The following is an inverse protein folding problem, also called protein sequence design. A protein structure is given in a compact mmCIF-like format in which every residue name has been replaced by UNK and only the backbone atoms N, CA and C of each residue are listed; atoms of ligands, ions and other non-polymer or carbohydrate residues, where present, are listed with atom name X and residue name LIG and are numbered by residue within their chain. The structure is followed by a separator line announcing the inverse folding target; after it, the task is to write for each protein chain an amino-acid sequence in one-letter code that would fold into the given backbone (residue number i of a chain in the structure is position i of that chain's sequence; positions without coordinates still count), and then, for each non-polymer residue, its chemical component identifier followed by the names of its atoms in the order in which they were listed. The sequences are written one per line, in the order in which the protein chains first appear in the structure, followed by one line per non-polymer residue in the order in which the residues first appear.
data_IF_896597804226
#
_entry.id   IF_896597804226
#
_cell.length_a   1.000
_cell.length_b   1.000
_cell.length_c   1.000
_cell.angle_alpha   90.00
_cell.angle_beta   90.00
_cell.angle_gamma   90.00
#
_symmetry.space_group_name_H-M   'P 1'
#
loop_
_entity.id
_entity.type
_entity.pdbx_description
1 polymer ?
#
# COMPACT_ATOMS: atom_id res chain seq x y z
N UNK A 1 -31.74 -21.28 57.40
CA UNK A 1 -30.70 -20.41 58.06
C UNK A 1 -30.15 -19.64 57.07
N UNK A 2 -30.20 -18.57 56.66
CA UNK A 2 -29.29 -17.00 56.63
C UNK A 2 -27.89 -17.42 56.43
N UNK A 3 -27.40 -15.94 55.79
CA UNK A 3 -27.72 -14.98 55.32
C UNK A 3 -26.65 -14.21 53.53
N UNK A 4 -27.65 -13.38 53.76
CA UNK A 4 -27.49 -12.78 52.10
C UNK A 4 -25.93 -12.08 53.09
N UNK A 5 -24.62 -12.11 52.00
CA UNK A 5 -24.20 -10.90 52.16
C UNK A 5 -23.65 -10.20 50.74
N UNK A 6 -23.92 -8.85 50.40
CA UNK A 6 -23.95 -7.73 49.30
C UNK A 6 -22.36 -7.87 49.07
N UNK A 7 -22.26 -7.63 48.07
CA UNK A 7 -21.39 -6.41 47.45
C UNK A 7 -19.99 -6.29 46.84
N UNK A 8 -19.87 -6.17 45.48
CA UNK A 8 -19.46 -5.18 45.30
C UNK A 8 -19.27 -5.31 43.79
N UNK A 9 -19.78 -4.22 43.26
CA UNK A 9 -19.75 -4.00 41.47
C UNK A 9 -17.77 -3.26 41.52
N UNK A 10 -17.05 -3.70 40.86
CA UNK A 10 -15.88 -3.03 40.44
C UNK A 10 -16.19 -2.97 39.35
N UNK A 11 -16.46 -1.63 38.89
CA UNK A 11 -16.57 -0.94 37.39
C UNK A 11 -14.97 -0.49 36.84
N UNK A 12 -14.87 -1.93 35.90
CA UNK A 12 -14.53 -1.97 34.91
C UNK A 12 -13.99 -0.94 33.79
N UNK A 13 -13.54 0.31 34.25
CA UNK A 13 -13.65 1.54 33.53
C UNK A 13 -13.12 1.36 32.62
N UNK A 14 -12.91 0.21 31.70
CA UNK A 14 -12.23 0.69 30.40
C UNK A 14 -12.74 1.74 28.95
N UNK A 15 -12.06 2.40 29.74
CA UNK A 15 -12.26 3.85 28.48
C UNK A 15 -11.57 3.57 27.12
N UNK A 16 -12.29 2.69 26.57
CA UNK A 16 -12.02 2.99 25.23
C UNK A 16 -11.65 4.06 24.77
N UNK A 17 -10.69 4.43 23.88
CA UNK A 17 -9.91 4.83 23.02
C UNK A 17 -10.46 4.64 21.49
N UNK A 18 -11.86 5.55 21.65
CA UNK A 18 -12.45 5.48 19.94
C UNK A 18 -11.77 6.03 19.03
N UNK A 19 -11.34 5.20 18.32
CA UNK A 19 -10.29 5.87 17.16
C UNK A 19 -11.42 5.82 16.63
N UNK A 20 -11.79 7.72 16.38
CA UNK A 20 -12.30 8.22 15.11
C UNK A 20 -11.60 7.90 13.64
N UNK A 21 -12.69 6.63 13.12
CA UNK A 21 -12.24 6.67 11.83
C UNK A 21 -12.68 7.83 10.90
N UNK A 22 -11.13 8.38 10.50
CA UNK A 22 -10.90 9.59 9.73
C UNK A 22 -11.32 9.30 8.55
N UNK A 23 -12.57 9.88 8.03
CA UNK A 23 -13.06 9.74 6.63
C UNK A 23 -12.75 11.07 6.56
N UNK A 24 -11.59 10.97 5.78
CA UNK A 24 -10.63 12.41 4.88
C UNK A 24 -11.30 12.27 3.76
N UNK A 25 -12.34 13.03 3.40
CA UNK A 25 -12.75 13.58 2.25
C UNK A 25 -12.29 14.94 1.92
N UNK A 26 -11.34 15.37 1.56
CA UNK A 26 -10.77 16.66 1.16
C UNK A 26 -11.23 17.91 1.77
N UNK A 27 -9.36 17.67 2.46
CA UNK A 27 -8.61 19.13 2.53
C UNK A 27 -7.12 18.25 3.69
N UNK A 28 -6.32 18.67 3.09
CA UNK A 28 -5.05 18.56 4.56
C UNK A 28 -4.66 17.35 5.15
N UNK A 29 -5.33 16.51 5.40
CA UNK A 29 -5.12 15.56 6.04
C UNK A 29 -3.76 14.22 5.63
N UNK A 30 -3.14 13.68 6.60
CA UNK A 30 -2.34 12.65 6.44
C UNK A 30 -2.65 11.73 5.56
N UNK A 31 -2.20 11.23 4.62
CA UNK A 31 -2.97 10.10 3.18
C UNK A 31 -2.15 8.82 3.93
N UNK A 32 -2.30 7.54 4.38
CA UNK A 32 -1.28 6.71 4.13
C UNK A 32 -2.05 5.70 3.04
N UNK A 33 -1.13 5.00 2.32
CA UNK A 33 -1.90 3.73 1.52
C UNK A 33 -0.29 2.87 1.74
N UNK A 34 -1.05 1.61 2.03
CA UNK A 34 -0.34 0.59 2.28
C UNK A 34 -0.63 -0.36 1.21
N UNK A 35 0.52 -0.78 0.58
CA UNK A 35 0.99 -2.69 -0.15
C UNK A 35 1.37 -3.75 0.29
N UNK A 36 0.64 -4.63 -0.30
CA UNK A 36 0.92 -6.06 0.45
C UNK A 36 0.91 -6.56 -0.87
N UNK A 37 1.85 -7.69 -1.38
CA UNK A 37 1.93 -8.77 -2.00
C UNK A 37 1.61 -9.59 -1.79
N UNK A 38 0.60 -9.92 -1.97
CA UNK A 38 -0.45 -11.67 -2.64
C UNK A 38 0.24 -12.36 -3.08
N UNK A 39 1.04 -12.34 -3.92
CA UNK A 39 2.03 -13.42 -4.78
C UNK A 39 3.50 -12.97 -4.46
N UNK A 40 4.32 -13.98 -4.44
CA UNK A 40 5.30 -13.43 -3.96
C UNK A 40 6.26 -12.41 -5.26
N UNK A 41 6.84 -12.05 -4.55
CA UNK A 41 7.73 -10.90 -5.72
C UNK A 41 6.70 -9.91 -6.50
N UNK A 42 5.37 -9.93 -6.34
CA UNK A 42 4.71 -8.70 -7.12
C UNK A 42 5.08 -7.27 -7.01
N UNK A 43 6.23 -6.76 -6.55
CA UNK A 43 6.61 -5.59 -6.62
C UNK A 43 6.30 -4.92 -5.96
N UNK A 44 5.63 -4.91 -4.60
CA UNK A 44 5.49 -3.57 -3.75
C UNK A 44 6.82 -3.11 -3.79
N UNK A 45 8.10 -2.86 -3.29
CA UNK A 45 9.18 -2.17 -3.25
C UNK A 45 8.90 -1.17 -3.87
N UNK A 46 8.98 -1.85 -5.81
CA UNK A 46 9.94 -1.36 -6.80
C UNK A 46 8.03 0.15 -6.98
N UNK A 47 6.93 -0.45 -6.79
CA UNK A 47 5.96 0.37 -7.11
C UNK A 47 6.18 1.26 -6.42
N UNK A 48 5.88 1.26 -5.20
CA UNK A 48 5.90 2.13 -3.77
C UNK A 48 7.04 3.38 -4.22
N UNK A 49 8.31 2.99 -4.63
CA UNK A 49 9.38 3.54 -4.92
C UNK A 49 9.27 4.55 -6.07
N UNK A 50 8.83 4.10 -7.18
CA UNK A 50 8.13 4.81 -8.42
C UNK A 50 7.05 5.59 -8.02
N UNK A 51 5.73 4.75 -7.56
CA UNK A 51 4.66 5.75 -6.62
C UNK A 51 5.57 7.22 -6.16
N UNK A 52 5.88 7.11 -4.97
CA UNK A 52 6.62 8.01 -4.15
C UNK A 52 7.26 9.01 -5.22
N UNK A 53 8.19 8.63 -6.54
CA UNK A 53 9.03 9.85 -7.74
C UNK A 53 7.75 10.31 -7.95
N UNK A 54 6.58 10.15 -8.36
CA UNK A 54 5.37 10.51 -9.35
C UNK A 54 4.47 11.52 -8.07
N UNK A 55 4.15 10.90 -7.02
CA UNK A 55 3.82 11.84 -5.62
C UNK A 55 4.45 13.09 -5.57
N UNK A 56 6.19 13.06 -4.87
CA UNK A 56 6.57 13.81 -4.68
C UNK A 56 6.63 15.30 -5.69
N UNK A 57 6.36 15.11 -7.02
CA UNK A 57 6.08 16.57 -8.03
C UNK A 57 4.89 17.82 -7.35
N UNK A 58 4.19 17.14 -6.26
CA UNK A 58 2.86 17.49 -5.39
C UNK A 58 2.69 17.27 -3.90
N UNK A 59 2.78 16.48 -3.29
CA UNK A 59 2.80 16.32 -2.16
C UNK A 59 4.26 15.96 -1.41
N UNK A 60 4.09 16.34 -0.07
CA UNK A 60 5.67 15.98 0.87
C UNK A 60 5.09 14.26 1.27
N UNK A 61 5.72 13.71 0.08
CA UNK A 61 5.95 12.20 0.54
C UNK A 61 6.94 11.50 0.82
N UNK A 62 6.95 10.57 1.67
CA UNK A 62 7.22 10.25 2.90
C UNK A 62 7.18 8.16 2.35
N UNK A 63 8.23 7.46 2.42
CA UNK A 63 7.76 5.64 1.95
C UNK A 63 8.32 4.98 3.12
N UNK A 64 7.38 4.31 3.58
CA UNK A 64 8.39 3.20 4.53
C UNK A 64 8.05 1.70 4.18
N UNK A 65 9.35 0.76 4.43
CA UNK A 65 9.45 -0.55 4.34
C UNK A 65 9.03 -1.06 5.66
N UNK A 66 8.70 -2.07 5.58
CA UNK A 66 8.52 -3.00 7.38
C UNK A 66 9.18 -4.53 7.22
N UNK A 67 9.54 -4.31 7.98
CA UNK A 67 10.68 -5.94 8.38
C UNK A 67 11.63 -6.29 7.23
N UNK A 68 12.31 -5.07 6.40
CA UNK A 68 13.01 -5.36 5.41
C UNK A 68 14.09 -4.37 4.79
N UNK A 69 14.83 -3.93 4.46
CA UNK A 69 15.94 -3.20 4.15
C UNK A 69 16.14 -3.19 2.65
N UNK A 70 15.04 -3.33 1.57
CA UNK A 70 15.50 -3.35 0.13
C UNK A 70 16.01 -1.68 0.14
N UNK A 71 14.77 -0.57 0.66
CA UNK A 71 14.97 0.83 0.18
C UNK A 71 16.72 1.38 0.79
N UNK A 72 17.57 0.96 1.52
CA UNK A 72 18.89 1.00 1.43
C UNK A 72 19.88 0.87 0.24
N UNK A 73 19.21 0.48 -1.00
CA UNK A 73 19.92 0.49 -2.29
C UNK A 73 18.84 1.08 -2.96
N UNK A 74 18.22 2.12 -2.91
CA UNK A 74 17.64 3.59 -3.33
C UNK A 74 18.03 4.38 -2.81
N UNK A 75 19.16 5.52 -3.95
CA UNK A 75 19.74 6.99 -2.90
C UNK A 75 18.78 7.45 -2.46
N UNK A 76 17.76 7.78 -1.60
CA UNK A 76 16.75 8.61 -1.12
C UNK A 76 16.51 8.77 0.07
N UNK A 77 17.11 9.96 0.91
CA UNK A 77 16.78 10.26 2.22
C UNK A 77 15.75 10.11 2.67
N UNK A 78 14.44 9.97 2.10
CA UNK A 78 13.17 9.76 2.25
C UNK A 78 12.27 8.46 1.93
N UNK A 79 13.24 7.25 1.91
CA UNK A 79 12.73 6.21 2.05
C UNK A 79 13.53 5.90 3.57
N UNK A 80 12.63 5.29 3.98
CA UNK A 80 12.76 4.61 5.70
C UNK A 80 12.65 3.10 5.83
N UNK A 81 13.25 2.51 6.54
CA UNK A 81 12.85 1.09 6.75
C UNK A 81 12.86 0.66 8.37
N UNK A 82 11.49 -0.13 8.61
CA UNK A 82 11.28 -0.19 10.21
C UNK A 82 10.94 -1.37 10.46
N UNK A 83 10.67 -1.32 11.37
CA UNK A 83 9.80 -3.15 12.15
C UNK A 83 8.94 -2.96 12.54
N UNK A 84 7.84 -4.23 11.77
CA UNK A 84 6.03 -3.88 12.41
C UNK A 84 5.94 -3.05 13.53
N UNK A 85 6.73 -3.56 14.83
CA UNK A 85 6.17 -3.06 15.94
C UNK A 85 6.57 -0.94 15.85
N UNK A 86 7.55 -0.56 15.42
CA UNK A 86 7.96 0.21 15.29
C UNK A 86 7.39 1.51 14.22
N UNK A 87 6.46 0.71 13.35
CA UNK A 87 5.40 1.51 11.81
C UNK A 87 5.12 2.57 12.70
N UNK A 88 4.16 2.26 13.78
CA UNK A 88 3.07 3.02 14.14
C UNK A 88 3.83 4.86 14.54
N UNK A 89 5.27 4.81 15.43
CA UNK A 89 6.22 5.34 15.80
C UNK A 89 6.41 5.94 14.68
N UNK A 90 6.91 5.37 13.46
CA UNK A 90 7.88 5.84 12.39
C UNK A 90 6.90 6.62 11.49
N UNK A 91 5.61 6.46 11.58
CA UNK A 91 4.36 7.19 10.91
C UNK A 91 4.31 8.66 11.63
N UNK A 92 4.04 8.51 13.32
CA UNK A 92 3.61 9.87 14.01
C UNK A 92 5.18 10.50 14.01
N UNK A 93 6.22 10.15 13.35
CA UNK A 93 7.41 10.62 13.56
C UNK A 93 8.19 11.73 12.01
N UNK A 94 6.56 11.80 11.58
CA UNK A 94 6.34 12.54 9.70
C UNK A 94 5.67 13.57 9.88
N UNK A 95 5.24 14.43 10.72
CA UNK A 95 4.50 15.21 11.08
C UNK A 95 4.29 16.46 9.67
N UNK A 96 5.31 16.52 8.97
CA UNK A 96 5.19 17.45 7.84
C UNK A 96 5.08 16.49 6.19
N UNK A 97 4.42 15.31 6.59
CA UNK A 97 4.04 14.26 5.31
C UNK A 97 2.66 14.76 4.92
N UNK A 98 2.12 14.57 3.67
CA UNK A 98 1.25 14.94 3.01
C UNK A 98 0.39 13.43 2.91
N UNK A 99 1.57 12.80 2.09
CA UNK A 99 1.48 11.49 1.80
C UNK A 99 2.40 10.35 2.39
N UNK A 100 2.30 9.25 2.69
CA UNK A 100 2.95 8.15 3.45
C UNK A 100 2.59 6.96 2.91
N UNK A 101 3.48 6.19 1.83
CA UNK A 101 3.53 5.00 1.32
C UNK A 101 4.08 3.82 2.25
N UNK A 102 3.49 2.63 2.54
CA UNK A 102 4.24 1.84 3.29
C UNK A 102 3.97 0.27 2.46
N UNK A 103 5.05 0.29 2.48
CA UNK A 103 5.49 -1.74 1.79
C UNK A 103 5.10 -2.27 3.03
N UNK A 104 4.38 -2.70 3.38
CA UNK A 104 3.92 -3.49 4.20
C UNK A 104 4.40 -5.05 4.86
N UNK A 105 5.09 -5.59 3.56
CA UNK A 105 5.16 -6.85 3.26
C UNK A 105 4.50 -7.76 4.24
N UNK A 106 5.02 -8.36 4.97
CA UNK A 106 3.76 -9.49 5.53
C UNK A 106 3.38 -8.65 7.16
N UNK A 107 3.77 -8.08 7.13
CA UNK A 107 3.35 -6.85 8.66
C UNK A 107 1.67 -6.89 8.76
N UNK A 108 1.32 -7.06 10.17
CA UNK A 108 -0.22 -7.18 10.40
C UNK A 108 -0.36 -5.67 10.69
N UNK A 109 0.14 -4.47 10.65
CA UNK A 109 -0.26 -3.47 11.05
C UNK A 109 -1.03 -2.28 9.02
N UNK A 110 -1.71 -2.74 8.67
CA UNK A 110 -2.38 -2.38 8.10
C UNK A 110 -3.45 -1.70 8.49
N UNK A 111 -4.00 -1.95 9.47
CA UNK A 111 -5.10 -1.14 10.07
C UNK A 111 -4.95 0.58 10.18
N UNK A 112 -2.98 0.66 10.15
CA UNK A 112 -2.44 1.79 9.99
C UNK A 112 -2.56 2.94 8.78
N UNK A 113 -3.28 2.04 8.12
CA UNK A 113 -3.26 2.64 6.37
C UNK A 113 -4.89 2.79 6.20
N UNK A 114 -5.06 4.09 5.52
CA UNK A 114 -6.46 4.75 4.94
C UNK A 114 -7.10 3.69 4.01
N UNK A 115 -6.18 3.22 3.11
CA UNK A 115 -6.00 2.17 1.88
C UNK A 115 -5.25 1.58 1.74
N UNK A 116 -5.43 0.07 1.74
CA UNK A 116 -4.19 -0.80 1.10
C UNK A 116 -4.76 -1.50 -0.11
N UNK A 117 -3.84 -1.64 -0.79
CA UNK A 117 -3.55 -2.14 -2.01
C UNK A 117 -2.78 -4.03 -2.01
N UNK A 118 -3.54 -4.39 -2.77
CA UNK A 118 -3.37 -6.09 -2.47
C UNK A 118 -2.79 -6.56 -4.22
N UNK A 119 -1.20 -6.47 -4.34
CA UNK A 119 -0.58 -7.24 -5.34
C UNK A 119 -0.81 -8.15 -5.88
N UNK A 120 -0.85 -8.40 -6.73
CA UNK A 120 -0.97 -9.84 -7.64
C UNK A 120 -0.30 -10.09 -9.18
N UNK A 121 0.90 -10.32 -8.96
CA UNK A 121 2.05 -10.92 -10.46
C UNK A 121 0.83 -12.18 -11.03
N UNK A 122 0.10 -12.11 -11.99
CA UNK A 122 -0.90 -12.66 -12.49
C UNK A 122 -0.50 -13.93 -13.40
N UNK A 123 1.03 -14.46 -12.91
CA UNK A 123 1.80 -15.20 -13.66
C UNK A 123 1.33 -16.54 -13.36
N UNK A 124 1.07 -17.62 -13.80
CA UNK A 124 0.81 -18.88 -13.70
C UNK A 124 0.75 -19.86 -12.88
N UNK A 125 2.52 -20.19 -12.66
CA UNK A 125 3.10 -20.69 -11.38
C UNK A 125 2.55 -19.66 -10.26
N UNK A 126 2.73 -18.21 -9.83
CA UNK A 126 2.24 -17.70 -9.26
C UNK A 126 0.62 -17.80 -8.57
N UNK A 127 -0.09 -17.67 -9.18
CA UNK A 127 -1.50 -17.52 -8.90
C UNK A 127 -1.52 -19.47 -8.46
N UNK A 128 -0.86 -20.43 -9.22
CA UNK A 128 -0.68 -21.69 -8.67
C UNK A 128 -0.64 -21.74 -7.17
N UNK A 129 0.47 -21.50 -6.74
CA UNK A 129 1.47 -21.30 -5.78
C UNK A 129 0.48 -20.77 -4.71
N UNK A 130 -0.37 -19.58 -4.90
CA UNK A 130 -1.70 -18.62 -3.95
C UNK A 130 -2.39 -19.85 -3.21
N UNK A 131 -2.97 -20.36 -4.66
CA UNK A 131 -4.17 -21.21 -4.09
C UNK A 131 -3.74 -22.57 -3.24
N UNK A 132 -2.63 -23.43 -3.70
CA UNK A 132 -2.11 -24.37 -3.18
C UNK A 132 -1.76 -23.83 -1.87
N UNK A 133 -0.95 -22.60 -1.56
CA UNK A 133 -0.80 -22.36 0.18
C UNK A 133 -2.12 -21.88 0.55
N UNK A 134 -2.48 -21.30 0.25
CA UNK A 134 -4.19 -20.89 0.70
C UNK A 134 -5.23 -20.69 -0.29
N UNK A 135 -6.56 -21.99 -0.10
CA UNK A 135 -7.42 -22.25 -0.93
C UNK A 135 -8.39 -21.13 -0.99
N UNK A 136 -8.38 -20.05 0.30
CA UNK A 136 -9.80 -19.22 0.50
C UNK A 136 -8.50 -17.57 0.07
N UNK A 137 -7.86 -18.11 -0.47
CA UNK A 137 -6.66 -16.68 -0.87
C UNK A 137 -8.10 -15.42 -1.34
N UNK A 138 -8.68 -15.80 -2.33
CA UNK A 138 -9.65 -14.99 -3.17
C UNK A 138 -10.30 -14.81 -2.43
N UNK A 139 -11.21 -15.11 -1.43
CA UNK A 139 -12.22 -14.85 -0.70
C UNK A 139 -12.04 -14.09 -0.07
N UNK A 140 -10.63 -14.12 0.98
CA UNK A 140 -10.00 -13.24 1.91
C UNK A 140 -10.15 -11.99 1.26
N UNK A 141 -9.94 -11.57 -0.52
CA UNK A 141 -9.56 -10.62 -1.69
C UNK A 141 -10.83 -10.03 -1.69
N UNK A 142 -11.98 -10.40 -1.26
CA UNK A 142 -13.25 -10.24 -1.79
C UNK A 142 -13.51 -8.68 -1.35
N UNK A 143 -13.99 -7.65 -2.19
CA UNK A 143 -14.01 -6.25 -1.73
C UNK A 143 -12.59 -5.29 -1.34
N UNK A 144 -11.59 -6.18 -1.63
CA UNK A 144 -10.20 -5.41 -1.52
C UNK A 144 -9.92 -4.72 -2.80
N UNK A 145 -8.45 -3.77 -2.78
CA UNK A 145 -8.37 -3.21 -4.05
C UNK A 145 -7.36 -3.64 -4.16
N UNK A 146 -7.53 -4.69 -5.12
CA UNK A 146 -6.60 -5.66 -6.26
C UNK A 146 -5.93 -5.40 -7.15
N UNK A 147 -4.76 -5.00 -7.38
CA UNK A 147 -4.10 -4.47 -8.72
C UNK A 147 -3.34 -5.48 -8.59
N UNK A 148 -3.51 -6.02 -10.41
CA UNK A 148 -2.52 -6.65 -11.32
C UNK A 148 -1.05 -5.89 -11.28
N UNK A 149 0.07 -6.52 -11.20
CA UNK A 149 1.56 -5.69 -11.09
C UNK A 149 2.48 -6.73 -12.16
N UNK A 150 2.81 -5.84 -12.81
CA UNK A 150 3.69 -6.94 -13.98
C UNK A 150 3.01 -7.89 -14.92
N UNK A 151 1.87 -7.06 -15.02
CA UNK A 151 0.76 -7.87 -15.82
C UNK A 151 0.86 -7.73 -17.16
N UNK A 152 0.26 -9.04 -18.11
CA UNK A 152 0.60 -8.87 -19.20
C UNK A 152 -0.62 -8.90 -19.69
N UNK A 153 -1.67 -9.56 -19.04
CA UNK A 153 -2.94 -9.83 -19.53
C UNK A 153 -3.66 -8.94 -20.13
N UNK A 154 -4.21 -9.31 -21.50
CA UNK A 154 -5.34 -8.67 -21.75
C UNK A 154 -6.48 -7.90 -21.19
N UNK A 155 -7.71 -7.20 -21.43
CA UNK A 155 -9.00 -6.84 -20.91
C UNK A 155 -9.72 -8.25 -21.06
N UNK A 156 -9.66 -9.02 -21.35
CA UNK A 156 -10.56 -10.52 -21.61
C UNK A 156 -10.40 -10.94 -20.80
N UNK A 157 -8.45 -11.22 -20.85
CA UNK A 157 -7.96 -12.46 -19.76
C UNK A 157 -8.58 -11.87 -18.25
N UNK A 158 -8.28 -10.37 -17.65
CA UNK A 158 -8.71 -9.52 -16.34
C UNK A 158 -10.08 -10.50 -16.20
N UNK A 159 -11.11 -9.99 -17.00
CA UNK A 159 -12.32 -10.11 -17.12
C UNK A 159 -12.97 -11.72 -17.00
N UNK A 160 -11.56 -12.83 -17.63
CA UNK A 160 -11.80 -14.31 -17.11
C UNK A 160 -11.23 -14.15 -15.60
N UNK A 161 -9.89 -13.71 -15.30
CA UNK A 161 -9.19 -13.73 -14.33
C UNK A 161 -10.42 -13.12 -12.90
N UNK A 162 -11.37 -11.88 -13.19
CA UNK A 162 -12.57 -11.44 -12.23
C UNK A 162 -13.33 -12.97 -11.85
N UNK A 163 -13.86 -13.59 -13.36
CA UNK A 163 -14.98 -14.51 -13.34
C UNK A 163 -14.71 -15.70 -11.92
N UNK A 164 -13.44 -16.17 -12.23
CA UNK A 164 -12.40 -17.48 -11.89
C UNK A 164 -12.49 -16.77 -10.45
N UNK A 165 -12.01 -16.22 -9.95
CA UNK A 165 -11.30 -15.64 -8.48
C UNK A 165 -12.49 -15.13 -7.51
N UNK A 166 -13.59 -14.73 -8.39
CA UNK A 166 -14.84 -14.25 -7.78
C UNK A 166 -14.76 -13.43 -7.08
N UNK A 167 -13.48 -11.92 -7.59
CA UNK A 167 -12.74 -11.19 -7.26
C UNK A 167 -12.85 -10.11 -8.32
N UNK A 168 -13.04 -8.20 -7.62
CA UNK A 168 -12.79 -7.20 -8.42
C UNK A 168 -11.12 -6.60 -9.36
N UNK A 169 -10.87 -6.58 -10.35
CA UNK A 169 -9.62 -6.13 -10.42
C UNK A 169 -9.90 -3.92 -9.92
N UNK A 170 -9.26 -4.04 -8.71
CA UNK A 170 -9.15 -2.17 -9.02
C UNK A 170 -8.59 -1.76 -10.14
N UNK A 171 -7.23 -1.96 -10.45
CA UNK A 171 -6.42 -1.59 -11.59
C UNK A 171 -5.15 -2.84 -11.88
N UNK A 172 -4.63 -2.24 -13.21
CA UNK A 172 -3.84 -3.20 -13.82
C UNK A 172 -2.60 -2.59 -14.59
N UNK A 173 -1.66 -2.70 -13.78
CA UNK A 173 -0.34 -2.06 -14.05
C UNK A 173 0.58 -3.03 -14.93
N UNK A 174 0.72 -2.68 -16.15
CA UNK A 174 2.01 -3.55 -16.89
C UNK A 174 3.06 -3.72 -16.70
N UNK A 175 4.12 -4.30 -17.07
CA UNK A 175 5.58 -4.22 -17.00
C UNK A 175 6.41 -3.00 -17.03
N UNK A 176 6.95 -2.41 -16.14
CA UNK A 176 7.62 -1.09 -16.41
C UNK A 176 9.14 -1.01 -16.17
N UNK A 177 9.23 -0.03 -16.85
CA UNK A 177 10.81 -0.14 -16.74
C UNK A 177 11.11 0.73 -15.20
N UNK A 178 11.57 0.56 -14.59
CA UNK A 178 11.87 1.16 -13.29
C UNK A 178 13.20 2.31 -13.31
N UNK A 179 13.47 2.48 -14.81
CA UNK A 179 14.49 3.27 -14.57
C UNK A 179 13.82 4.42 -15.43
N UNK A 180 12.54 4.45 -16.09
CA UNK A 180 12.21 5.79 -16.56
C UNK A 180 11.19 6.80 -15.14
N UNK A 181 11.78 7.69 -15.22
CA UNK A 181 11.50 8.83 -14.45
C UNK A 181 9.80 9.10 -14.31
N UNK A 182 9.51 8.84 -15.43
CA UNK A 182 7.31 8.61 -15.34
C UNK A 182 7.05 8.00 -16.25
N UNK A 183 5.74 7.44 -15.82
CA UNK A 183 5.04 6.20 -16.71
C UNK A 183 3.50 6.84 -16.07
N UNK A 184 2.91 7.27 -17.36
CA UNK A 184 1.51 7.72 -17.49
C UNK A 184 0.80 6.95 -16.50
N UNK A 185 0.47 5.47 -16.71
CA UNK A 185 -0.38 4.56 -15.91
C UNK A 185 -0.09 4.76 -14.83
N UNK A 186 1.22 5.07 -14.28
CA UNK A 186 1.40 5.34 -12.45
C UNK A 186 0.78 6.78 -12.32
N UNK A 187 -0.10 7.47 -13.02
CA UNK A 187 -0.67 8.75 -12.80
C UNK A 187 -2.02 7.94 -12.75
N UNK A 188 -2.53 7.28 -13.81
CA UNK A 188 -3.49 7.05 -13.84
C UNK A 188 -4.27 6.26 -13.03
N UNK A 189 -2.87 5.40 -12.15
CA UNK A 189 -3.43 5.00 -11.11
C UNK A 189 -3.44 5.79 -9.77
N UNK A 190 -2.74 7.01 -9.44
CA UNK A 190 -2.89 8.10 -8.54
C UNK A 190 -4.12 8.29 -8.36
N UNK A 191 -4.52 8.81 -9.35
CA UNK A 191 -5.97 9.11 -10.17
C UNK A 191 -7.20 7.97 -9.83
N UNK A 192 -6.66 6.91 -10.26
CA UNK A 192 -8.18 6.15 -9.62
C UNK A 192 -7.76 6.08 -8.14
N UNK A 193 -6.43 5.96 -7.23
CA UNK A 193 -6.87 6.26 -5.77
C UNK A 193 -7.05 7.89 -5.21
N UNK A 194 -7.40 8.34 -6.28
CA UNK A 194 -8.70 9.89 -5.78
C UNK A 194 -7.42 10.68 -5.55
N UNK A 195 -5.84 10.59 -5.89
CA UNK A 195 -4.97 11.75 -5.95
C UNK A 195 -5.09 12.85 -6.81
N UNK A 196 -4.80 13.97 -6.71
CA UNK A 196 -4.96 14.75 -8.04
C UNK A 196 -4.14 14.91 -8.86
N UNK A 197 -4.53 15.34 -10.04
CA UNK A 197 -3.79 14.63 -11.01
C UNK A 197 -2.52 16.07 -11.03
N UNK A 198 -1.37 14.89 -11.40
CA UNK A 198 -0.10 15.57 -11.74
C UNK A 198 0.24 16.54 -13.18
N UNK A 199 0.03 17.61 -12.71
CA UNK A 199 0.18 18.04 -13.82
C UNK A 199 1.67 18.34 -14.51
N UNK A 200 1.86 17.52 -15.71
CA UNK A 200 3.24 17.08 -16.11
C UNK A 200 3.52 18.41 -17.55
N UNK A 201 2.91 20.02 -16.35
CA UNK A 201 3.32 20.82 -17.32
C UNK A 201 4.71 21.81 -16.42
N UNK A 202 5.82 21.51 -16.45
CA UNK A 202 7.01 21.55 -15.88
C UNK A 202 8.41 21.33 -16.60
N UNK A 203 8.82 21.91 -17.46
CA UNK A 203 10.48 21.16 -17.93
C UNK A 203 11.36 20.71 -16.83
N UNK A 204 11.24 19.91 -15.96
CA UNK A 204 12.24 19.59 -15.03
C UNK A 204 13.00 19.25 -15.85
N UNK A 205 14.45 19.79 -15.73
CA UNK A 205 15.67 19.45 -16.44
C UNK A 205 16.09 18.18 -15.57
N UNK A 206 16.00 16.81 -16.65
CA UNK A 206 16.81 15.51 -16.39
C UNK A 206 17.84 15.32 -16.11
N UNK A 207 17.70 15.20 -14.31
CA UNK A 207 19.29 14.98 -13.66
C UNK A 207 19.09 13.34 -14.19
N UNK A 208 19.75 12.79 -14.88
CA UNK A 208 20.64 11.88 -15.23
C UNK A 208 21.21 10.80 -13.77
N UNK A 209 20.09 10.13 -13.55
CA UNK A 209 20.77 8.85 -12.33
C UNK A 209 22.13 8.70 -12.41
N UNK A 210 23.35 9.05 -11.95
CA UNK A 210 24.57 8.64 -11.88
C UNK A 210 24.28 7.42 -11.01
N UNK A 211 23.89 6.39 -11.62
CA UNK A 211 24.13 4.74 -10.78
C UNK A 211 25.73 4.39 -10.25
N UNK A 212 26.78 4.74 -11.15
CA UNK A 212 28.16 4.33 -10.67
C UNK A 212 28.90 5.43 -10.46
N UNK A 213 28.93 5.72 -9.00
CA UNK A 213 30.51 6.33 -8.56
C UNK A 213 30.46 5.53 -7.04
#
# INVERSE_FOLDING_TARGET
QYHNLNGNNEDDDTSGLEYDSFTGTGSGGLRIVGFRNVTSHAGATTLVYMLKKHLEVAYNVVAIEVDKEDFLYLNDKSLKSTTTLDLAFNIANNPDAEVILVDLNDSTQGNLCNDIIYLIEPGLIKLNKLIRKDRAAFEKLKDKKIVLNKSVLTNKDINDFENESNSKVFFNIPYLDDKKEHEQILDDFLVALGFSRLNSSGSGKAKLFNIFK
#
